data_IF_644132279571
#
_entry.id   IF_644132279571
#
_cell.length_a   1.000
_cell.length_b   1.000
_cell.length_c   1.000
_cell.angle_alpha   90.00
_cell.angle_beta   90.00
_cell.angle_gamma   90.00
#
_symmetry.space_group_name_H-M   'P 1'
#
loop_
_entity.id
_entity.type
_entity.pdbx_description
1 polymer ?
#
# COMPACT_ATOMS: atom_id res chain seq x y z
N UNK A 1 -4.60 24.43 -4.04
CA UNK A 1 -6.02 23.20 -4.06
C UNK A 1 -5.52 21.98 -4.50
N UNK A 2 -6.52 20.51 -3.79
CA UNK A 2 -5.91 19.37 -4.26
C UNK A 2 -6.76 18.88 -5.59
N UNK A 3 -6.27 18.01 -6.22
CA UNK A 3 -6.67 17.82 -7.51
C UNK A 3 -8.00 16.84 -7.19
N UNK A 4 -8.72 16.12 -8.42
CA UNK A 4 -9.77 15.17 -8.12
C UNK A 4 -8.89 13.75 -8.14
N UNK A 5 -7.87 13.94 -9.34
CA UNK A 5 -7.14 12.45 -8.84
C UNK A 5 -6.44 12.05 -7.73
N UNK A 6 -5.61 13.26 -7.31
CA UNK A 6 -5.05 13.36 -5.82
C UNK A 6 -5.82 13.16 -4.69
N UNK A 7 -7.24 13.52 -4.14
CA UNK A 7 -8.14 13.35 -3.43
C UNK A 7 -8.47 11.77 -3.97
N UNK A 8 -9.00 10.83 -4.96
CA UNK A 8 -9.41 9.97 -5.31
C UNK A 8 -8.32 8.82 -4.71
N UNK A 9 -6.87 8.92 -5.41
CA UNK A 9 -5.97 8.28 -4.46
C UNK A 9 -5.80 7.92 -3.60
N UNK A 10 -5.65 9.55 -2.50
CA UNK A 10 -5.74 9.17 -1.15
C UNK A 10 -6.33 8.43 -0.21
N UNK A 11 -8.01 8.38 -1.08
CA UNK A 11 -9.06 7.49 -0.55
C UNK A 11 -8.68 6.13 -0.84
N UNK A 12 -7.93 5.86 -1.97
CA UNK A 12 -7.97 4.71 -2.47
C UNK A 12 -6.43 3.79 -1.68
N UNK A 13 -5.60 4.59 -1.27
CA UNK A 13 -4.33 4.68 -0.29
C UNK A 13 -5.01 4.43 0.93
N UNK A 14 -6.20 5.06 1.53
CA UNK A 14 -6.80 5.24 2.76
C UNK A 14 -6.99 3.89 3.19
N UNK A 15 -8.18 3.55 2.13
CA UNK A 15 -9.02 2.36 2.42
C UNK A 15 -8.29 1.21 2.06
N UNK A 16 -7.19 0.83 1.36
CA UNK A 16 -6.24 -0.15 1.36
C UNK A 16 -5.50 -0.67 3.00
N UNK A 17 -5.20 0.94 3.38
CA UNK A 17 -4.90 0.94 4.65
C UNK A 17 -5.88 0.43 5.80
N UNK A 18 -6.56 0.66 5.70
CA UNK A 18 -7.94 0.42 6.57
C UNK A 18 -8.12 -1.07 6.41
N UNK A 19 -8.37 -1.75 5.01
CA UNK A 19 -8.02 -3.21 5.28
C UNK A 19 -7.26 -3.90 5.46
N UNK A 20 -5.90 -3.51 5.71
CA UNK A 20 -4.75 -3.91 5.95
C UNK A 20 -4.93 -4.10 7.84
N UNK A 21 -5.32 -2.73 8.28
CA UNK A 21 -5.60 -3.02 9.52
C UNK A 21 -6.73 -4.07 10.03
N UNK A 22 -7.67 -4.21 9.99
CA UNK A 22 -8.77 -4.81 9.60
C UNK A 22 -8.58 -6.47 9.25
N UNK A 23 -7.50 -6.82 8.85
CA UNK A 23 -6.99 -7.85 8.19
C UNK A 23 -8.33 -8.61 7.34
N UNK A 24 -8.77 -7.34 6.40
CA UNK A 24 -9.91 -7.94 5.51
C UNK A 24 -9.42 -8.16 4.02
N UNK A 25 -9.55 -9.63 3.84
CA UNK A 25 -9.59 -10.40 2.74
C UNK A 25 -9.77 -9.20 1.41
N UNK A 26 -10.17 -8.64 1.70
CA UNK A 26 -11.05 -8.07 0.37
C UNK A 26 -9.69 -6.60 0.02
N UNK A 27 -9.10 -6.67 0.72
CA UNK A 27 -7.65 -5.82 0.18
C UNK A 27 -6.74 -7.04 -1.41
N UNK A 28 -7.21 -7.74 -1.30
CA UNK A 28 -6.95 -8.81 -2.66
C UNK A 28 -7.65 -8.20 -3.92
N UNK A 29 -9.06 -8.16 -3.68
CA UNK A 29 -9.44 -7.13 -4.76
C UNK A 29 -9.41 -5.97 -4.84
N UNK A 30 -9.21 -5.21 -3.43
CA UNK A 30 -8.59 -3.83 -3.90
C UNK A 30 -7.41 -3.45 -4.66
N UNK A 31 -6.37 -4.23 -4.39
CA UNK A 31 -5.55 -4.01 -5.43
C UNK A 31 -4.88 -4.92 -6.51
N UNK A 32 -5.47 -6.03 -6.67
CA UNK A 32 -5.26 -7.04 -7.69
C UNK A 32 -6.49 -6.19 -8.73
N UNK A 33 -5.65 -6.44 -10.18
CA UNK A 33 -5.66 -6.50 -11.18
C UNK A 33 -5.30 -6.88 -12.29
N UNK A 34 -5.26 -7.24 -13.44
CA UNK A 34 -3.73 -8.04 -14.47
C UNK A 34 -2.64 -6.94 -14.51
N UNK A 35 -1.21 -7.66 -14.34
CA UNK A 35 -0.56 -6.72 -14.48
C UNK A 35 -0.15 -6.18 -13.09
N UNK A 36 -0.96 -6.50 -12.37
CA UNK A 36 -0.50 -5.53 -10.67
C UNK A 36 1.07 -6.33 -10.11
N UNK A 37 1.44 -5.65 -9.46
CA UNK A 37 2.44 -6.30 -8.93
C UNK A 37 2.77 -5.73 -8.00
N UNK A 38 3.55 -6.69 -6.14
CA UNK A 38 3.30 -5.77 -5.40
C UNK A 38 4.44 -6.24 -4.56
N UNK A 39 6.06 -5.54 -4.52
CA UNK A 39 6.30 -5.65 -3.77
C UNK A 39 7.01 -5.50 -2.33
N UNK A 40 6.80 -5.91 -1.26
CA UNK A 40 6.92 -5.65 0.06
C UNK A 40 8.42 -5.22 0.28
N UNK A 41 8.45 -4.75 1.90
CA UNK A 41 9.46 -4.36 2.34
C UNK A 41 10.48 -5.86 3.11
N UNK A 42 9.93 -6.87 2.99
CA UNK A 42 10.43 -7.87 3.58
C UNK A 42 10.94 -8.79 2.37
N UNK A 43 12.45 -9.66 2.22
CA UNK A 43 12.79 -10.47 1.89
C UNK A 43 11.66 -11.60 1.07
N UNK A 44 11.49 -11.70 0.05
CA UNK A 44 10.46 -12.67 -0.60
C UNK A 44 8.95 -12.07 -0.83
N UNK A 45 8.73 -10.75 -0.37
CA UNK A 45 7.43 -10.19 -0.09
C UNK A 45 7.33 -10.06 -2.08
N UNK A 46 7.32 -10.70 -3.12
CA UNK A 46 6.82 -10.33 -4.33
C UNK A 46 5.82 -11.22 -4.90
N UNK A 47 5.04 -10.84 -5.11
CA UNK A 47 3.73 -11.53 -5.94
C UNK A 47 3.70 -10.76 -7.30
N UNK A 48 3.22 -11.81 -8.31
CA UNK A 48 3.20 -11.53 -9.86
C UNK A 48 1.43 -11.92 -9.84
N UNK A 49 1.11 -12.71 -8.96
CA UNK A 49 -0.69 -13.12 -10.08
C UNK A 49 -1.63 -12.93 -8.24
N UNK A 50 -2.75 -13.01 -8.94
CA UNK A 50 -3.66 -12.79 -7.53
C UNK A 50 -3.73 -13.89 -6.63
N UNK A 51 -3.15 -14.96 -6.85
CA UNK A 51 -3.19 -16.46 -5.56
C UNK A 51 -2.08 -15.92 -4.86
N UNK A 52 -0.74 -15.36 -5.75
CA UNK A 52 0.15 -15.09 -4.69
C UNK A 52 -0.04 -14.14 -3.66
N UNK A 53 -1.07 -12.83 -4.35
CA UNK A 53 -1.11 -11.44 -3.25
C UNK A 53 -1.84 -12.57 -2.33
N UNK A 54 -2.86 -12.80 -2.73
CA UNK A 54 -3.99 -13.76 -1.15
C UNK A 54 -3.19 -14.56 -0.49
N UNK A 55 -2.36 -15.38 -1.10
CA UNK A 55 -1.13 -16.24 -0.13
C UNK A 55 -0.38 -15.61 0.64
N UNK A 56 0.38 -14.09 0.51
CA UNK A 56 0.99 -13.34 0.86
C UNK A 56 -0.29 -12.47 2.23
N UNK A 57 -1.00 -12.19 2.12
CA UNK A 57 -2.18 -11.73 2.68
C UNK A 57 -2.60 -12.45 3.98
N UNK A 58 -2.68 -13.49 3.73
CA UNK A 58 -3.14 -14.66 4.91
C UNK A 58 -2.21 -14.81 5.31
N UNK A 59 -0.75 -14.99 5.26
CA UNK A 59 0.52 -15.15 5.64
C UNK A 59 0.60 -14.17 6.99
N UNK A 60 0.11 -12.50 6.31
CA UNK A 60 0.05 -11.58 7.26
C UNK A 60 -0.82 -11.67 8.16
N UNK A 61 -2.04 -11.68 7.92
CA UNK A 61 -3.15 -11.77 8.57
C UNK A 61 -3.22 -12.80 10.08
N UNK A 62 -2.42 -13.73 9.62
CA UNK A 62 -2.32 -14.99 10.59
C UNK A 62 -0.82 -14.77 11.62
N UNK A 63 -0.18 -13.44 11.41
CA UNK A 63 0.61 -12.83 12.35
C UNK A 63 -0.27 -12.14 13.47
N UNK A 64 0.10 -12.55 15.20
CA UNK A 64 -0.26 -11.88 16.02
C UNK A 64 -0.33 -10.22 16.25
N UNK A 65 0.01 -9.75 15.04
CA UNK A 65 0.13 -8.38 14.92
C UNK A 65 -0.64 -7.70 13.37
N UNK A 66 -1.18 -6.42 13.88
CA UNK A 66 -1.86 -5.97 12.68
C UNK A 66 -1.19 -4.78 12.30
N UNK A 67 -1.26 -4.13 10.68
CA UNK A 67 -0.35 -2.90 10.28
C UNK A 67 -1.21 -2.26 9.55
N UNK A 68 -1.05 -1.02 10.29
CA UNK A 68 -1.68 0.06 9.28
C UNK A 68 -0.45 1.26 8.55
N UNK A 69 -0.52 1.77 7.36
CA UNK A 69 0.11 3.08 7.62
C UNK A 69 -0.46 4.73 7.82
N UNK A 70 0.66 4.99 8.12
CA UNK A 70 0.63 6.45 8.83
C UNK A 70 1.58 7.30 7.80
N UNK A 71 1.27 7.71 6.39
CA UNK A 71 1.80 8.80 5.91
C UNK A 71 1.91 10.14 5.96
N UNK A 72 2.73 10.94 6.65
CA UNK A 72 2.76 12.28 6.76
C UNK A 72 3.32 13.19 5.25
N UNK A 73 3.93 12.15 4.52
CA UNK A 73 4.10 12.72 3.30
C UNK A 73 3.30 12.28 2.14
N UNK A 74 2.95 12.68 1.34
CA UNK A 74 2.46 12.51 0.09
C UNK A 74 2.11 13.21 -1.57
N UNK A 75 3.31 12.51 -2.12
CA UNK A 75 3.29 13.52 -3.16
C UNK A 75 3.05 12.34 -4.72
N UNK A 76 1.75 13.18 -5.15
CA UNK A 76 1.42 12.82 -6.53
C UNK A 76 1.23 13.21 -7.49
N UNK A 77 1.56 12.89 -8.67
CA UNK A 77 1.90 13.54 -10.40
C UNK A 77 1.01 12.26 -11.17
N UNK A 78 0.22 12.90 -11.63
CA UNK A 78 -0.14 12.33 -13.29
C UNK A 78 -0.33 13.17 -14.19
N UNK A 79 -0.29 12.38 -15.16
CA UNK A 79 -0.15 12.69 -16.58
C UNK A 79 -0.88 11.29 -17.68
N UNK A 80 -1.81 11.55 -18.16
CA UNK A 80 -2.35 11.53 -19.65
C UNK A 80 -2.64 9.53 -18.79
N UNK A 81 -3.72 9.52 -18.18
CA UNK A 81 -4.34 8.23 -17.41
C UNK A 81 -3.06 7.75 -17.08
N UNK A 82 -2.29 8.00 -15.89
CA UNK A 82 -1.10 7.41 -15.17
C UNK A 82 -0.60 8.58 -14.44
N UNK A 83 -0.76 7.84 -12.81
CA UNK A 83 -0.39 8.69 -11.69
C UNK A 83 0.66 7.74 -11.04
N UNK A 84 1.78 8.72 -10.47
CA UNK A 84 2.69 7.69 -9.66
C UNK A 84 2.47 8.72 -8.39
N UNK A 85 2.83 7.62 -7.47
CA UNK A 85 2.66 7.94 -6.25
C UNK A 85 4.21 8.24 -5.01
N UNK A 86 5.02 8.95 -4.44
CA UNK A 86 5.86 8.62 -3.30
C UNK A 86 5.01 9.11 -1.91
N UNK A 87 4.79 8.23 -1.19
CA UNK A 87 4.30 8.53 -0.01
C UNK A 87 5.44 8.01 1.38
N UNK A 88 5.26 8.87 2.47
CA UNK A 88 6.75 8.46 3.45
C UNK A 88 5.63 8.75 4.07
N UNK A 89 6.33 7.91 5.50
CA UNK A 89 5.72 7.90 6.67
C UNK A 89 6.20 6.44 7.93
N UNK A 90 5.23 6.03 8.55
CA UNK A 90 5.36 4.86 9.38
C UNK A 90 4.61 3.46 9.10
N UNK A 91 5.21 2.58 9.13
CA UNK A 91 4.24 1.07 8.74
C UNK A 91 3.96 0.96 10.60
N UNK A 92 2.69 1.10 11.19
CA UNK A 92 2.45 0.83 12.64
C UNK A 92 1.78 -0.48 12.99
N UNK A 93 3.05 -1.10 13.74
CA UNK A 93 2.51 -2.72 13.76
C UNK A 93 1.88 -2.24 15.13
N UNK A 94 0.98 -3.37 15.25
CA UNK A 94 0.06 -3.20 16.88
C UNK A 94 0.14 -4.87 17.12
N UNK A 95 0.40 -5.20 18.13
CA UNK A 95 0.31 -6.49 19.09
C UNK A 95 -0.26 -5.89 20.16
N UNK A 96 -0.54 -7.16 21.24
CA UNK A 96 -0.85 -7.11 22.44
C UNK A 96 -0.22 -6.00 23.23
N UNK A 97 1.03 -6.14 22.87
CA UNK A 97 1.81 -5.73 24.24
C UNK A 97 1.84 -3.87 23.93
N UNK A 98 1.23 -3.66 22.56
CA UNK A 98 1.74 -2.21 22.36
C UNK A 98 2.32 -2.02 20.45
N UNK A 99 1.89 -0.55 20.34
CA UNK A 99 2.14 -0.69 18.89
C UNK A 99 3.93 0.19 18.98
N UNK A 100 4.51 -0.54 17.35
CA UNK A 100 5.77 -0.07 17.31
C UNK A 100 5.81 0.84 15.78
N UNK A 101 6.61 1.51 15.61
CA UNK A 101 6.78 2.37 14.23
C UNK A 101 7.42 2.07 13.22
N UNK A 102 7.69 1.70 12.55
CA UNK A 102 8.89 1.68 11.33
C UNK A 102 8.71 2.97 10.02
N UNK A 103 9.39 3.54 10.10
CA UNK A 103 9.79 4.45 8.97
C UNK A 103 9.33 3.08 7.69
N UNK A 104 9.04 3.63 6.65
CA UNK A 104 8.42 2.97 5.34
C UNK A 104 7.89 4.27 4.45
N UNK A 105 8.18 3.71 3.61
CA UNK A 105 8.18 4.14 2.16
C UNK A 105 7.26 3.69 1.11
N UNK A 106 6.43 4.53 0.21
CA UNK A 106 5.64 3.58 -0.37
C UNK A 106 6.09 4.09 -2.33
N UNK A 107 6.15 3.49 -2.75
CA UNK A 107 5.81 4.14 -4.36
C UNK A 107 4.77 3.24 -4.99
N UNK A 108 3.90 3.79 -5.41
CA UNK A 108 2.81 3.15 -6.45
C UNK A 108 2.69 4.18 -7.55
N UNK A 109 2.50 3.40 -8.44
CA UNK A 109 1.59 3.68 -9.62
C UNK A 109 0.18 3.15 -10.51
N UNK A 110 -0.80 3.99 -10.25
CA UNK A 110 -2.34 3.70 -11.08
C UNK A 110 -2.65 3.98 -12.63
N UNK A 111 -3.03 3.33 -13.21
CA UNK A 111 -3.97 3.79 -13.95
C UNK A 111 -5.61 4.31 -13.84
N UNK A 112 -5.46 5.09 -14.80
CA UNK A 112 -7.16 5.44 -15.03
C UNK A 112 -7.33 7.35 -15.28
N UNK A 113 -8.57 7.43 -14.72
CA UNK A 113 -8.59 9.13 -14.55
C UNK A 113 -10.07 8.90 -13.97
N UNK A 114 -10.36 10.61 -13.69
CA UNK A 114 -11.16 11.02 -12.73
C UNK A 114 -11.15 10.92 -11.11
N UNK A 115 -11.74 10.21 -10.97
CA UNK A 115 -12.50 8.99 -9.47
C UNK A 115 -11.96 7.73 -9.86
N UNK A 116 -11.63 7.20 -10.99
CA UNK A 116 -11.83 5.85 -11.16
C UNK A 116 -10.17 5.36 -11.58
N UNK A 117 -9.44 4.94 -10.61
CA UNK A 117 -7.99 4.40 -10.40
C UNK A 117 -8.04 3.10 -10.11
N UNK A 118 -7.13 2.77 -11.12
CA UNK A 118 -6.55 1.19 -10.39
C UNK A 118 -5.18 1.36 -10.27
N UNK A 119 -4.80 0.42 -9.17
CA UNK A 119 -3.50 0.05 -8.31
C UNK A 119 -2.68 -0.87 -9.54
N UNK A 120 -1.58 -0.41 -9.90
CA UNK A 120 -0.55 -0.78 -11.35
C UNK A 120 0.74 -1.75 -10.62
N UNK A 121 1.19 -0.76 -9.24
CA UNK A 121 2.42 -1.16 -8.43
C UNK A 121 2.15 -0.68 -7.18
N UNK A 122 2.93 -1.77 -6.18
CA UNK A 122 2.80 -1.17 -4.59
C UNK A 122 4.25 -1.49 -4.67
N UNK A 123 4.98 -0.78 -4.32
CA UNK A 123 6.43 -1.13 -3.97
C UNK A 123 6.58 -0.22 -2.49
N UNK A 124 6.48 -1.44 -1.02
CA UNK A 124 6.93 -0.47 -0.21
C UNK A 124 8.79 -0.93 -0.28
N UNK A 125 8.84 0.06 0.81
CA UNK A 125 10.75 -0.36 1.67
C UNK A 125 10.78 0.66 3.15
N UNK A 126 11.73 0.20 3.70
CA UNK A 126 12.03 0.35 5.27
C UNK A 126 13.44 0.89 4.64
N UNK A 127 13.52 1.39 4.69
CA UNK A 127 14.70 2.82 4.92
C UNK A 127 15.99 2.19 5.55
N UNK A 128 17.23 2.24 5.46
CA UNK A 128 17.90 1.68 6.35
C UNK A 128 18.59 2.95 7.10
N UNK A 129 18.63 2.56 8.46
CA UNK A 129 19.40 3.88 8.91
C UNK A 129 20.71 4.52 8.18
N UNK A 130 20.98 5.70 8.60
CA UNK A 130 21.68 6.44 7.68
C UNK A 130 23.22 6.44 8.81
N UNK A 131 24.40 5.68 7.98
CA UNK A 131 25.19 5.93 8.80
C UNK A 131 26.15 6.80 8.54
#
# INVERSE_FOLDING_TARGET
MTSTAEQAIRRKVGRMSAMLAARDMAIVDELWSPGFRLVGSEQGEITEDRDGLARLFTMLFARPVSYAFDFRRFDLAAQSGVAWLFAEGDLVATAADGATRHPYRLTAVFTGGGEDWTWRLFSGSEPAPHV
#
